data_IF_527707011938
#
_entry.id   IF_527707011938
#
_cell.length_a   1.000
_cell.length_b   1.000
_cell.length_c   1.000
_cell.angle_alpha   90.00
_cell.angle_beta   90.00
_cell.angle_gamma   90.00
#
_symmetry.space_group_name_H-M   'P 1'
#
loop_
_entity.id
_entity.type
_entity.pdbx_description
1 polymer ?
#
# COMPACT_ATOMS: atom_id res chain seq x y z
N UNK A 1 34.59 -51.83 24.88
CA UNK A 1 34.01 -50.73 24.96
C UNK A 1 33.68 -49.78 23.92
N UNK A 2 32.47 -49.48 24.26
CA UNK A 2 31.72 -48.99 23.00
C UNK A 2 31.61 -47.34 23.43
N UNK A 3 31.63 -46.23 22.36
CA UNK A 3 30.88 -46.08 21.38
C UNK A 3 31.81 -45.00 20.34
N UNK A 4 31.76 -44.77 18.78
CA UNK A 4 30.73 -44.75 17.61
C UNK A 4 30.32 -43.36 18.20
N UNK A 5 30.20 -42.43 17.11
CA UNK A 5 29.46 -40.87 17.16
C UNK A 5 28.42 -40.99 16.06
N UNK A 6 27.57 -39.93 16.45
CA UNK A 6 26.72 -39.64 15.58
C UNK A 6 26.31 -38.09 15.14
N UNK A 7 26.46 -37.60 14.29
CA UNK A 7 25.63 -36.45 14.28
C UNK A 7 24.05 -36.50 14.39
N UNK A 8 23.33 -35.71 14.87
CA UNK A 8 22.12 -35.10 14.90
C UNK A 8 21.61 -33.91 15.03
N UNK A 9 21.23 -33.98 13.64
CA UNK A 9 20.15 -32.16 13.34
C UNK A 9 19.34 -31.61 14.16
N UNK A 10 19.34 -30.04 14.12
CA UNK A 10 17.79 -29.62 14.19
C UNK A 10 16.72 -30.32 15.25
N UNK A 11 16.15 -29.39 15.98
CA UNK A 11 14.86 -29.01 15.95
C UNK A 11 14.49 -28.01 16.90
N UNK A 12 13.78 -26.43 16.72
CA UNK A 12 13.07 -26.01 17.41
C UNK A 12 12.09 -26.14 18.91
N UNK A 13 12.33 -24.81 19.80
CA UNK A 13 11.36 -24.73 20.71
C UNK A 13 11.13 -23.60 20.78
N UNK A 14 10.25 -23.14 20.31
CA UNK A 14 9.73 -20.93 20.81
C UNK A 14 9.86 -21.25 22.78
N UNK A 15 10.39 -20.23 22.84
CA UNK A 15 10.35 -19.78 24.64
C UNK A 15 9.84 -18.09 24.33
N UNK A 16 8.23 -17.79 24.89
CA UNK A 16 7.94 -16.56 24.85
C UNK A 16 8.90 -16.39 26.02
N UNK A 17 9.45 -15.25 26.00
CA UNK A 17 9.54 -13.85 26.72
C UNK A 17 9.04 -12.88 26.95
N UNK A 18 7.78 -12.10 26.70
CA UNK A 18 7.64 -10.70 27.53
C UNK A 18 8.24 -11.01 28.84
N UNK A 19 8.35 -9.48 29.35
CA UNK A 19 9.21 -8.85 30.65
C UNK A 19 10.78 -8.93 29.84
N UNK A 20 11.14 -8.13 30.06
CA UNK A 20 10.69 -6.27 31.13
C UNK A 20 11.99 -5.74 31.50
N UNK A 21 12.08 -4.67 30.96
CA UNK A 21 12.87 -3.61 32.05
C UNK A 21 14.38 -3.26 31.52
N UNK A 22 15.10 -2.12 32.09
CA UNK A 22 16.17 -1.44 32.33
C UNK A 22 15.94 -0.73 30.39
N UNK A 23 16.16 0.75 30.62
CA UNK A 23 16.25 1.66 31.18
C UNK A 23 17.56 2.55 31.32
N UNK A 24 17.28 3.56 30.67
CA UNK A 24 18.65 5.10 30.75
C UNK A 24 18.53 5.76 29.73
N UNK A 25 18.19 7.08 30.68
CA UNK A 25 17.75 8.08 30.09
C UNK A 25 16.69 8.33 28.72
N UNK A 26 16.74 9.10 27.94
CA UNK A 26 18.01 10.53 27.29
C UNK A 26 16.30 10.90 27.02
N UNK A 27 16.25 12.16 27.59
CA UNK A 27 15.37 13.82 26.82
C UNK A 27 14.34 13.61 25.74
N UNK A 28 12.87 12.63 26.19
CA UNK A 28 11.67 13.28 25.76
C UNK A 28 11.78 14.52 25.02
N UNK A 29 12.27 14.77 23.80
CA UNK A 29 12.06 16.07 23.29
C UNK A 29 10.83 15.78 22.30
N UNK A 30 9.74 16.21 23.39
CA UNK A 30 8.15 16.05 22.72
C UNK A 30 7.97 16.51 21.89
N UNK A 31 8.87 16.91 21.00
CA UNK A 31 8.66 17.60 19.68
C UNK A 31 9.28 17.00 18.88
N UNK A 32 10.42 16.23 18.72
CA UNK A 32 11.31 15.39 17.78
C UNK A 32 10.46 14.68 16.58
N UNK A 33 9.75 14.33 15.18
CA UNK A 33 9.23 14.59 14.69
C UNK A 33 9.92 14.03 13.10
N UNK A 34 10.76 12.61 12.99
CA UNK A 34 10.67 12.79 11.44
C UNK A 34 10.56 11.88 10.43
N UNK A 35 9.84 11.90 9.28
CA UNK A 35 9.35 11.23 8.46
C UNK A 35 9.98 10.62 7.43
N UNK A 36 9.56 9.30 7.17
CA UNK A 36 10.26 8.38 5.98
C UNK A 36 9.23 8.18 5.08
N UNK A 37 9.79 8.26 3.79
CA UNK A 37 8.53 7.14 3.03
C UNK A 37 9.59 6.45 1.93
N UNK A 38 9.55 5.27 2.45
CA UNK A 38 10.04 3.80 1.18
C UNK A 38 9.03 3.20 0.46
N UNK A 39 9.08 4.07 -0.55
CA UNK A 39 7.94 3.22 -1.58
C UNK A 39 6.54 3.33 -1.59
N UNK A 40 5.46 3.06 -1.19
CA UNK A 40 4.18 3.50 -0.33
C UNK A 40 3.80 3.39 0.55
N UNK A 41 4.87 3.31 1.53
CA UNK A 41 4.69 3.35 3.11
C UNK A 41 5.32 4.84 3.54
N UNK A 42 4.59 5.22 4.29
CA UNK A 42 5.62 6.28 4.82
C UNK A 42 5.66 5.64 6.95
N UNK A 43 6.84 6.14 7.62
CA UNK A 43 7.27 6.46 8.44
C UNK A 43 7.20 7.56 9.37
N UNK A 44 6.74 7.46 10.54
CA UNK A 44 6.88 8.54 11.48
C UNK A 44 7.57 8.38 12.26
N UNK A 45 9.00 8.75 12.71
CA UNK A 45 9.85 8.19 14.05
C UNK A 45 10.06 9.45 14.36
N UNK A 46 9.06 9.02 16.19
CA UNK A 46 9.23 10.44 17.31
C UNK A 46 10.40 10.41 17.87
N UNK A 47 11.06 9.66 17.62
CA UNK A 47 12.71 9.22 18.52
C UNK A 47 14.03 9.56 17.06
N UNK A 48 14.78 10.15 17.99
CA UNK A 48 16.01 10.30 17.05
C UNK A 48 16.56 9.40 16.71
N UNK A 49 16.76 8.36 17.65
CA UNK A 49 17.57 7.12 17.31
C UNK A 49 16.50 6.40 16.65
N UNK A 50 15.22 6.21 16.37
CA UNK A 50 14.48 5.68 15.43
C UNK A 50 14.80 6.01 13.94
N UNK A 51 14.76 7.27 14.13
CA UNK A 51 14.97 8.06 12.82
C UNK A 51 16.62 7.64 12.03
N UNK A 52 17.64 7.57 12.64
CA UNK A 52 18.56 7.55 12.45
C UNK A 52 18.82 5.70 11.99
N UNK A 53 18.07 5.32 12.77
CA UNK A 53 18.41 3.99 12.18
C UNK A 53 17.64 3.62 10.93
N UNK A 54 16.36 4.42 10.61
CA UNK A 54 15.12 4.66 9.79
C UNK A 54 16.25 4.75 8.48
N UNK A 55 16.91 6.23 8.83
CA UNK A 55 17.60 7.18 7.58
C UNK A 55 19.00 6.04 7.09
N UNK A 56 19.54 5.16 7.73
CA UNK A 56 20.63 4.24 7.98
C UNK A 56 20.93 3.33 6.70
N UNK A 57 21.73 2.68 6.35
CA UNK A 57 21.94 2.28 4.60
C UNK A 57 20.92 0.62 5.17
N UNK A 58 20.25 0.19 6.48
CA UNK A 58 20.10 -0.63 6.24
C UNK A 58 18.24 -0.65 6.59
N UNK A 59 17.91 0.61 6.48
CA UNK A 59 16.46 1.13 6.23
C UNK A 59 16.05 0.74 7.74
N UNK A 60 16.29 0.72 8.99
CA UNK A 60 15.31 -0.19 9.89
C UNK A 60 14.61 0.51 10.47
N UNK A 61 13.27 0.71 9.98
CA UNK A 61 11.85 1.26 10.60
C UNK A 61 11.54 1.17 11.66
N UNK A 62 11.73 -0.33 12.31
CA UNK A 62 10.77 -0.74 12.99
C UNK A 62 10.47 -0.26 14.42
N UNK A 63 11.09 0.65 14.73
CA UNK A 63 11.22 1.48 16.00
C UNK A 63 9.98 2.42 15.61
N UNK A 64 9.63 2.94 14.42
CA UNK A 64 8.94 3.55 13.68
C UNK A 64 7.71 3.42 14.04
N UNK A 65 6.52 4.33 13.92
CA UNK A 65 4.63 4.24 14.08
C UNK A 65 5.34 4.35 12.34
N UNK A 66 4.41 3.24 11.55
CA UNK A 66 4.15 3.20 10.07
C UNK A 66 2.92 3.79 10.05
N UNK A 67 2.85 4.74 9.67
CA UNK A 67 2.05 5.73 9.22
C UNK A 67 0.82 5.19 8.17
N UNK A 68 0.32 4.42 8.24
CA UNK A 68 -0.40 4.13 7.75
C UNK A 68 -1.76 5.02 7.20
N UNK A 69 -1.64 5.54 5.97
CA UNK A 69 -2.33 6.56 5.62
C UNK A 69 -3.75 5.61 5.68
N UNK A 70 -4.59 6.21 6.66
CA UNK A 70 -6.16 5.24 6.43
C UNK A 70 -6.84 6.27 5.37
N UNK A 71 -6.38 6.02 3.99
CA UNK A 71 -6.18 6.39 2.71
C UNK A 71 -7.92 5.69 3.00
N UNK A 72 -9.15 6.33 2.87
CA UNK A 72 -10.72 5.78 2.95
C UNK A 72 -10.35 4.81 1.47
N UNK A 73 -10.59 3.72 1.53
CA UNK A 73 -11.25 2.16 0.46
C UNK A 73 -12.28 3.47 -0.61
N UNK A 74 -12.18 3.72 -1.68
CA UNK A 74 -12.99 3.61 -2.69
C UNK A 74 -13.79 2.93 -2.84
N UNK A 75 -15.25 3.51 -2.54
CA UNK A 75 -16.66 2.62 -2.54
C UNK A 75 -17.31 2.89 -3.25
N UNK A 76 -17.25 4.65 -4.02
CA UNK A 76 -18.03 5.45 -4.71
C UNK A 76 -18.10 4.72 -6.53
N UNK A 77 -19.47 4.63 -7.24
CA UNK A 77 -19.33 3.80 -8.53
C UNK A 77 -19.29 4.94 -9.06
N UNK A 78 -18.77 4.80 -10.53
CA UNK A 78 -17.99 5.70 -11.06
C UNK A 78 -19.69 6.35 -12.05
N UNK A 79 -19.45 7.12 -12.13
CA UNK A 79 -20.58 8.56 -13.10
C UNK A 79 -20.94 7.29 -14.51
N UNK A 80 -22.03 7.38 -15.08
CA UNK A 80 -22.08 7.22 -16.94
C UNK A 80 -22.61 8.08 -17.27
N UNK A 81 -22.02 8.92 -17.74
CA UNK A 81 -22.65 9.98 -18.48
C UNK A 81 -23.51 9.96 -19.89
N UNK A 82 -22.78 9.03 -20.53
CA UNK A 82 -23.50 8.20 -21.53
C UNK A 82 -23.34 6.82 -21.29
N UNK A 83 -24.47 5.82 -21.91
CA UNK A 83 -24.31 4.05 -21.96
C UNK A 83 -22.74 3.72 -22.14
N UNK A 84 -22.59 2.70 -21.40
CA UNK A 84 -20.91 2.06 -21.57
C UNK A 84 -20.28 3.23 -21.28
N UNK A 85 -20.38 4.26 -21.14
CA UNK A 85 -19.24 5.46 -20.82
C UNK A 85 -19.00 5.50 -19.69
N UNK A 86 -18.05 5.51 -18.80
CA UNK A 86 -17.50 5.19 -17.05
C UNK A 86 -16.93 6.61 -16.75
N UNK A 87 -17.14 7.61 -16.10
CA UNK A 87 -15.90 9.15 -16.13
C UNK A 87 -15.22 8.31 -14.54
N UNK A 88 -14.26 8.12 -14.66
CA UNK A 88 -13.19 8.06 -13.57
C UNK A 88 -12.87 9.70 -13.35
N UNK A 89 -12.61 9.87 -11.70
CA UNK A 89 -11.90 10.94 -11.41
C UNK A 89 -10.83 11.01 -10.57
N UNK A 90 -10.42 12.59 -10.16
CA UNK A 90 -8.86 12.68 -9.36
C UNK A 90 -9.04 11.48 -7.68
N UNK A 91 -10.18 11.47 -7.27
CA UNK A 91 -11.05 11.05 -5.90
C UNK A 91 -10.61 9.09 -6.25
N UNK A 92 -11.61 9.03 -7.94
CA UNK A 92 -11.21 7.58 -8.06
C UNK A 92 -12.96 6.88 -7.60
N UNK A 93 -13.43 6.01 -8.59
CA UNK A 93 -14.34 5.12 -8.46
C UNK A 93 -14.22 3.83 -8.80
N UNK A 94 -15.31 2.91 -8.11
CA UNK A 94 -15.45 1.81 -8.75
C UNK A 94 -16.05 1.54 -9.90
N UNK A 95 -15.63 0.66 -10.83
CA UNK A 95 -15.92 0.45 -12.26
C UNK A 95 -16.72 -0.85 -12.39
N UNK A 96 -18.31 -0.92 -12.50
CA UNK A 96 -18.82 -2.03 -12.93
C UNK A 96 -19.21 -2.32 -14.39
N UNK A 97 -18.21 -3.14 -15.00
CA UNK A 97 -18.24 -3.46 -16.17
C UNK A 97 -19.16 -4.66 -16.45
N UNK A 98 -19.21 -4.89 -17.49
CA UNK A 98 -20.17 -6.38 -18.32
C UNK A 98 -19.76 -7.55 -17.44
N UNK A 99 -18.27 -7.92 -17.39
CA UNK A 99 -17.34 -9.01 -17.14
C UNK A 99 -16.63 -8.68 -16.22
N UNK A 100 -16.42 -7.58 -15.18
CA UNK A 100 -15.35 -7.21 -14.54
C UNK A 100 -15.62 -5.93 -13.39
N UNK A 101 -15.23 -6.31 -12.58
CA UNK A 101 -15.25 -4.85 -11.56
C UNK A 101 -13.67 -4.27 -11.16
N UNK A 102 -13.09 -3.45 -11.05
CA UNK A 102 -12.01 -2.70 -11.20
C UNK A 102 -12.44 -1.18 -10.90
N UNK A 103 -11.20 -0.94 -9.59
CA UNK A 103 -10.92 0.26 -9.46
C UNK A 103 -10.37 1.46 -10.11
N UNK A 104 -10.35 2.53 -10.54
CA UNK A 104 -9.85 3.50 -11.25
C UNK A 104 -9.58 4.84 -10.37
N UNK A 105 -8.42 5.64 -10.79
CA UNK A 105 -8.10 6.78 -10.68
C UNK A 105 -7.75 7.58 -11.44
N UNK A 106 -7.67 8.66 -11.58
CA UNK A 106 -7.39 9.59 -12.70
C UNK A 106 -6.34 10.47 -12.03
N UNK A 107 -5.01 10.81 -12.54
CA UNK A 107 -3.88 11.16 -12.34
C UNK A 107 -3.55 12.08 -13.41
N UNK A 108 -2.09 13.04 -12.91
CA UNK A 108 -1.41 13.60 -14.24
C UNK A 108 -0.88 12.94 -15.11
N UNK A 109 -0.60 11.62 -14.86
CA UNK A 109 0.27 10.33 -15.95
C UNK A 109 -0.97 10.19 -16.90
N UNK A 110 -2.36 9.94 -16.16
CA UNK A 110 -3.67 9.38 -16.75
C UNK A 110 -4.21 8.29 -16.12
N UNK A 111 -5.02 7.44 -16.87
CA UNK A 111 -6.15 6.76 -16.16
C UNK A 111 -4.75 5.55 -15.56
N UNK A 112 -5.45 5.04 -14.54
CA UNK A 112 -4.92 4.01 -13.50
C UNK A 112 -6.14 3.13 -12.65
N UNK A 113 -6.04 1.90 -13.70
CA UNK A 113 -6.87 0.78 -12.93
C UNK A 113 -6.36 -0.27 -12.15
N UNK A 114 -6.70 -0.45 -11.45
CA UNK A 114 -6.92 -1.97 -10.81
C UNK A 114 -8.01 -2.75 -10.21
N UNK A 115 -7.69 -4.07 -10.54
CA UNK A 115 -8.63 -5.14 -10.64
C UNK A 115 -9.34 -5.25 -8.94
N UNK A 116 -10.50 -5.39 -8.62
CA UNK A 116 -11.34 -5.44 -7.66
C UNK A 116 -12.08 -4.20 -7.05
N UNK A 117 -12.41 -4.43 -6.11
CA UNK A 117 -12.84 -3.73 -5.38
C UNK A 117 -12.31 -2.79 -3.49
N UNK A 118 -12.38 -1.95 -2.59
CA UNK A 118 -12.01 -1.43 -1.58
C UNK A 118 -10.33 -1.51 -1.68
N UNK A 119 -10.16 -0.89 -2.62
CA UNK A 119 -8.45 -0.70 -2.97
C UNK A 119 -8.84 0.98 -2.60
N UNK A 120 -7.80 1.40 -1.78
CA UNK A 120 -7.22 2.95 -1.91
C UNK A 120 -6.71 3.75 -2.46
N UNK A 121 -6.47 4.75 -2.94
CA UNK A 121 -5.99 5.15 -3.87
C UNK A 121 -4.89 5.31 -4.25
N UNK A 122 -4.09 5.20 -2.87
CA UNK A 122 -2.70 4.93 -3.63
C UNK A 122 -2.33 3.05 -3.70
N UNK A 123 -2.79 2.12 -3.73
CA UNK A 123 -2.97 1.13 -3.72
C UNK A 123 -3.76 0.64 -5.68
N UNK A 124 -4.47 1.77 -5.63
CA UNK A 124 -4.73 2.24 -7.72
C UNK A 124 -3.88 2.39 -8.34
N UNK A 125 -2.75 3.67 -7.34
CA UNK A 125 -1.87 4.38 -8.24
C UNK A 125 -0.75 3.22 -8.21
N UNK A 126 -0.36 1.79 -7.89
CA UNK A 126 0.33 0.84 -8.08
C UNK A 126 -0.47 0.26 -9.36
N UNK A 127 -1.42 0.20 -9.85
CA UNK A 127 -2.36 -0.45 -10.95
C UNK A 127 -1.94 -0.05 -12.49
N UNK A 128 -2.70 -0.59 -13.45
CA UNK A 128 -2.45 -0.86 -14.63
C UNK A 128 -2.36 0.89 -15.34
N UNK A 129 -1.45 1.53 -15.68
CA UNK A 129 -1.54 2.97 -16.31
C UNK A 129 -1.96 2.94 -17.56
N UNK A 130 -3.05 3.91 -18.24
CA UNK A 130 -3.26 4.33 -19.25
C UNK A 130 -2.79 5.77 -19.45
N UNK A 131 -1.74 5.65 -20.02
CA UNK A 131 -1.33 7.39 -20.19
C UNK A 131 -2.20 7.93 -21.25
N UNK A 132 -3.00 7.55 -21.94
CA UNK A 132 -4.29 8.54 -22.96
C UNK A 132 -5.40 8.54 -21.66
N UNK A 133 -5.24 8.71 -20.82
CA UNK A 133 -6.23 8.42 -19.45
C UNK A 133 -7.97 7.72 -20.21
N UNK A 134 -7.72 7.01 -21.19
CA UNK A 134 -9.01 6.27 -21.25
C UNK A 134 -8.46 4.63 -21.90
N UNK A 135 -9.48 4.04 -21.73
CA UNK A 135 -9.50 2.45 -22.35
C UNK A 135 -10.99 2.51 -22.83
N UNK A 136 -10.70 1.77 -23.99
CA UNK A 136 -12.01 1.23 -24.87
C UNK A 136 -11.61 -0.32 -24.38
N UNK A 137 -12.83 -1.08 -24.05
CA UNK A 137 -13.59 -2.61 -23.83
C UNK A 137 -14.21 -3.21 -24.81
N UNK A 138 -14.41 -3.91 -25.51
CA UNK A 138 -14.94 -4.71 -26.40
C UNK A 138 -15.55 -6.02 -25.97
N UNK A 139 -16.84 -6.04 -25.22
CA UNK A 139 -17.60 -7.81 -24.82
C UNK A 139 -18.33 -7.84 -25.46
N UNK A 140 -18.15 -9.03 -26.81
CA UNK A 140 -19.27 -9.37 -28.00
C UNK A 140 -19.62 -8.50 -28.56
N UNK A 141 -20.53 -7.51 -28.46
CA UNK A 141 -20.91 -6.78 -29.24
C UNK A 141 -21.43 -5.50 -28.83
N UNK A 142 -20.72 -5.20 -27.44
CA UNK A 142 -20.86 -3.79 -26.31
C UNK A 142 -19.35 -3.79 -26.23
N UNK A 143 -19.24 -2.80 -26.42
CA UNK A 143 -17.88 -1.60 -26.29
C UNK A 143 -18.35 -0.54 -25.07
N UNK A 144 -17.07 -0.74 -23.78
CA UNK A 144 -17.30 0.23 -22.74
C UNK A 144 -16.69 0.90 -22.83
N UNK A 145 -16.43 1.98 -22.45
CA UNK A 145 -15.43 3.40 -22.58
C UNK A 145 -15.19 3.57 -21.41
N UNK A 146 -14.04 3.73 -20.41
CA UNK A 146 -13.33 4.12 -19.52
C UNK A 146 -12.89 5.46 -19.98
N UNK A 147 -12.80 6.54 -19.08
CA UNK A 147 -12.51 7.85 -19.29
C UNK A 147 -12.44 8.73 -18.25
N UNK A 148 -11.22 9.19 -18.06
CA UNK A 148 -10.90 10.26 -17.30
C UNK A 148 -11.42 11.85 -17.64
N UNK A 149 -11.88 12.27 -16.54
CA UNK A 149 -12.92 13.74 -16.06
C UNK A 149 -12.15 14.30 -17.00
N UNK A 150 -12.52 15.19 -18.05
CA UNK A 150 -11.26 16.28 -18.39
C UNK A 150 -11.47 17.29 -17.50
#
# INVERSE_FOLDING_TARGET
MKRIGCSIFILLSVLLTACGGSGSGDHFNSSFEKTFTFGSQTYVCRSEKAANACDGASQDCSACELHSSSSPVITQVCAQPVENTHRVTTDGCVLRLTNDTQTGICNSEGLRLLSGINWTKQQVSTGILFSRGSLSITVGNLTETITCNP
#
